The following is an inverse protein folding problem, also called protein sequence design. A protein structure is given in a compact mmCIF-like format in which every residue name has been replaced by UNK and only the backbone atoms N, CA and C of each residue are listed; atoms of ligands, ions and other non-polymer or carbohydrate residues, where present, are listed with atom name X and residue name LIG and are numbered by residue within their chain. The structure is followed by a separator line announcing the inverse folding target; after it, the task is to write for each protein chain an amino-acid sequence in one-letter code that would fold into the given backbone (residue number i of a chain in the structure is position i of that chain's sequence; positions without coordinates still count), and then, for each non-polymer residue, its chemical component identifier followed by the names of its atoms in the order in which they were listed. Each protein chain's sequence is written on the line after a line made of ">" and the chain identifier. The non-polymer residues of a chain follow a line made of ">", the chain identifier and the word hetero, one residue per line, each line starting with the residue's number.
data_IF_042616350227
#
_entry.id   IF_042616350227
#
_cell.length_a   1.000
_cell.length_b   1.000
_cell.length_c   1.000
_cell.angle_alpha   90.00
_cell.angle_beta   90.00
_cell.angle_gamma   90.00
#
_symmetry.space_group_name_H-M   'P 1'
#
loop_
_entity.id
_entity.type
_entity.pdbx_description
1 polymer ?
#
# COMPACT_ATOMS: atom_id res chain seq x y z
N UNK A 1 -31.28 -22.01 -11.67
CA UNK A 1 -30.87 -23.08 -10.21
C UNK A 1 -29.71 -24.13 -10.89
N UNK A 2 -28.93 -23.79 -10.01
CA UNK A 2 -28.49 -25.17 -9.46
C UNK A 2 -27.36 -24.94 -8.51
N UNK A 3 -27.93 -24.99 -7.48
CA UNK A 3 -27.06 -25.30 -5.65
C UNK A 3 -25.92 -26.58 -6.38
N UNK A 4 -24.64 -26.33 -6.01
CA UNK A 4 -23.42 -27.87 -5.11
C UNK A 4 -23.00 -27.05 -3.76
N UNK A 5 -23.89 -27.45 -3.05
CA UNK A 5 -22.87 -27.32 -1.31
C UNK A 5 -22.37 -28.43 -1.95
N UNK A 6 -21.38 -29.32 -1.36
CA UNK A 6 -19.96 -28.44 -0.69
C UNK A 6 -18.99 -29.45 -0.17
N UNK A 7 -17.87 -29.01 -0.10
CA UNK A 7 -16.72 -29.78 0.84
C UNK A 7 -16.23 -28.82 1.26
N UNK A 8 -16.31 -28.93 3.05
CA UNK A 8 -15.23 -28.65 3.72
C UNK A 8 -15.11 -26.90 4.24
N UNK A 9 -15.82 -26.28 4.71
CA UNK A 9 -15.34 -24.85 5.42
C UNK A 9 -14.56 -25.46 6.52
N UNK A 10 -13.49 -25.64 5.96
CA UNK A 10 -12.16 -25.73 7.10
C UNK A 10 -10.58 -25.70 6.31
N UNK A 11 -10.40 -26.07 4.87
CA UNK A 11 -9.07 -26.03 4.19
C UNK A 11 -9.06 -24.49 3.32
N UNK A 12 -9.61 -23.95 3.45
CA UNK A 12 -9.59 -22.46 2.71
C UNK A 12 -9.00 -21.15 3.63
N UNK A 13 -8.68 -21.93 5.19
CA UNK A 13 -8.41 -21.05 5.98
C UNK A 13 -6.44 -21.23 6.26
N UNK A 14 -6.37 -22.03 5.08
CA UNK A 14 -4.60 -22.49 5.12
C UNK A 14 -4.23 -22.76 4.11
N UNK A 15 -4.48 -21.95 2.77
CA UNK A 15 -4.46 -21.51 1.55
C UNK A 15 -3.64 -19.98 1.57
N UNK A 16 -2.87 -19.39 1.65
CA UNK A 16 -3.17 -18.08 1.39
C UNK A 16 -3.27 -18.04 -0.41
N UNK A 17 -4.67 -17.86 -0.95
CA UNK A 17 -4.89 -18.26 -2.22
C UNK A 17 -4.57 -16.76 -2.78
N UNK A 18 -4.08 -17.37 -4.20
CA UNK A 18 -3.59 -15.50 -4.33
C UNK A 18 -4.31 -14.59 -5.32
N UNK A 19 -4.61 -14.08 -4.63
CA UNK A 19 -5.44 -13.05 -5.01
C UNK A 19 -5.14 -11.55 -4.56
N UNK A 20 -3.76 -11.65 -3.85
CA UNK A 20 -2.88 -10.71 -3.42
C UNK A 20 -2.15 -10.56 -5.26
N UNK A 21 -2.08 -11.23 -6.00
CA UNK A 21 -1.51 -11.24 -7.07
C UNK A 21 -2.26 -10.29 -8.01
N UNK A 22 -3.55 -10.23 -8.31
CA UNK A 22 -4.38 -9.80 -9.19
C UNK A 22 -4.59 -8.31 -8.39
N UNK A 23 -4.93 -7.66 -7.80
CA UNK A 23 -4.70 -6.03 -7.24
C UNK A 23 -3.25 -5.39 -8.28
N UNK A 24 -1.75 -6.55 -7.65
CA UNK A 24 -0.60 -5.83 -8.10
C UNK A 24 -0.73 -6.13 -9.87
N UNK A 25 -1.74 -6.18 -10.53
CA UNK A 25 -2.18 -6.94 -11.85
C UNK A 25 -1.45 -5.98 -13.10
N UNK A 26 -1.69 -4.36 -12.37
CA UNK A 26 -2.44 -2.90 -13.54
C UNK A 26 -1.20 -1.88 -13.98
N UNK A 27 -0.15 -1.95 -12.94
CA UNK A 27 0.83 -1.11 -13.04
C UNK A 27 2.30 -1.91 -12.89
N UNK A 28 2.85 -2.35 -14.13
CA UNK A 28 4.01 -2.56 -14.24
C UNK A 28 5.70 -1.87 -13.79
N UNK A 29 4.74 -0.53 -13.81
CA UNK A 29 5.88 0.45 -13.54
C UNK A 29 6.10 0.74 -11.56
N UNK A 30 4.89 0.20 -10.96
CA UNK A 30 5.44 0.33 -9.73
C UNK A 30 5.62 -1.02 -9.10
N UNK A 31 5.95 -1.91 -9.83
CA UNK A 31 6.35 -3.18 -9.60
C UNK A 31 8.04 -2.91 -9.57
N UNK A 32 8.64 -2.47 -10.71
CA UNK A 32 9.73 -1.56 -11.18
C UNK A 32 10.35 -0.90 -9.70
N UNK A 33 9.78 0.15 -9.38
CA UNK A 33 10.18 0.93 -8.22
C UNK A 33 10.46 0.23 -7.18
N UNK A 34 9.69 -0.88 -6.87
CA UNK A 34 9.98 -1.79 -5.72
C UNK A 34 10.80 -3.28 -5.89
N UNK A 35 11.80 -3.18 -6.41
CA UNK A 35 12.60 -4.11 -7.00
C UNK A 35 13.77 -3.85 -6.72
N UNK A 36 14.22 -5.12 -5.84
CA UNK A 36 16.00 -4.69 -5.24
C UNK A 36 17.23 -5.54 -6.07
N UNK A 37 18.07 -4.95 -6.35
CA UNK A 37 19.22 -4.98 -6.95
C UNK A 37 19.89 -6.38 -6.25
N UNK A 38 19.78 -7.84 -6.41
CA UNK A 38 20.34 -9.04 -5.47
C UNK A 38 21.66 -9.82 -6.28
N UNK A 39 22.71 -10.16 -5.88
CA UNK A 39 23.54 -11.12 -6.23
C UNK A 39 22.99 -12.29 -6.35
N UNK A 40 22.98 -12.68 -8.31
CA UNK A 40 22.63 -13.88 -8.58
C UNK A 40 23.16 -15.22 -7.32
N UNK A 41 24.61 -15.02 -6.74
CA UNK A 41 24.76 -15.94 -5.72
C UNK A 41 23.87 -16.27 -4.48
N UNK A 42 23.21 -14.99 -4.05
CA UNK A 42 22.46 -14.90 -3.12
C UNK A 42 20.68 -15.85 -3.31
N UNK A 43 20.65 -16.21 -4.73
CA UNK A 43 19.43 -16.65 -5.36
C UNK A 43 19.81 -18.39 -5.35
N UNK A 44 18.82 -18.96 -4.41
CA UNK A 44 18.89 -20.36 -4.71
C UNK A 44 17.43 -21.02 -5.62
N UNK A 45 17.64 -21.71 -6.75
CA UNK A 45 16.45 -21.99 -7.42
C UNK A 45 16.02 -22.95 -6.43
N UNK A 46 14.42 -23.19 -6.91
CA UNK A 46 13.57 -23.85 -6.02
C UNK A 46 13.58 -25.28 -6.75
N UNK A 47 13.97 -26.39 -5.93
CA UNK A 47 14.35 -27.36 -5.92
C UNK A 47 12.63 -27.97 -6.19
N UNK A 48 11.20 -27.54 -5.97
CA UNK A 48 10.28 -28.48 -5.91
C UNK A 48 9.30 -27.81 -7.74
N UNK A 49 10.41 -27.06 -8.58
CA UNK A 49 9.43 -26.70 -9.86
C UNK A 49 9.42 -27.67 -10.78
N UNK A 50 8.59 -28.11 -11.18
CA UNK A 50 8.39 -29.22 -11.76
C UNK A 50 8.69 -29.36 -13.22
N UNK A 51 8.76 -27.83 -14.05
CA UNK A 51 9.45 -27.81 -15.20
C UNK A 51 10.56 -28.30 -15.84
N UNK A 52 10.44 -29.31 -16.20
CA UNK A 52 12.22 -30.44 -16.72
C UNK A 52 12.50 -30.25 -18.03
N UNK A 53 11.35 -29.29 -18.55
CA UNK A 53 11.98 -29.15 -20.11
C UNK A 53 12.62 -27.59 -20.43
N UNK A 54 13.61 -27.16 -20.73
CA UNK A 54 13.41 -25.75 -21.02
C UNK A 54 14.12 -26.24 -22.38
N UNK A 55 13.53 -25.54 -23.56
CA UNK A 55 14.66 -26.14 -25.25
C UNK A 55 15.12 -25.19 -24.85
N UNK A 56 17.03 -25.56 -25.23
CA UNK A 56 17.98 -24.75 -25.18
C UNK A 56 18.23 -23.74 -25.67
N UNK A 57 18.03 -23.56 -27.25
CA UNK A 57 17.30 -22.44 -28.18
C UNK A 57 16.99 -20.84 -27.65
N UNK A 58 15.55 -21.48 -26.61
CA UNK A 58 14.76 -20.47 -26.31
C UNK A 58 15.77 -19.85 -24.95
N UNK A 59 16.66 -20.27 -24.26
CA UNK A 59 17.57 -19.48 -23.15
C UNK A 59 18.40 -18.45 -23.59
N UNK A 60 18.91 -18.96 -24.69
CA UNK A 60 19.96 -18.16 -25.23
C UNK A 60 19.53 -17.01 -25.91
N UNK A 61 18.42 -16.84 -26.73
CA UNK A 61 17.35 -15.46 -26.99
C UNK A 61 17.43 -14.64 -25.93
N UNK A 62 16.70 -15.04 -25.02
CA UNK A 62 16.72 -14.59 -23.52
C UNK A 62 17.96 -13.84 -23.10
N UNK A 63 18.88 -14.11 -23.15
CA UNK A 63 20.07 -14.11 -22.13
C UNK A 63 20.74 -12.86 -23.38
N UNK A 64 20.76 -13.17 -24.38
CA UNK A 64 21.42 -11.95 -25.39
C UNK A 64 19.62 -10.85 -25.32
N UNK A 65 18.50 -10.33 -25.07
CA UNK A 65 17.82 -10.16 -24.57
C UNK A 65 18.28 -8.97 -23.25
N UNK A 66 18.82 -9.88 -22.69
CA UNK A 66 19.14 -9.40 -20.83
C UNK A 66 20.38 -8.82 -21.05
N UNK A 67 21.34 -9.22 -22.25
CA UNK A 67 22.41 -8.70 -22.48
C UNK A 67 22.77 -7.25 -22.57
N UNK A 68 21.38 -6.90 -23.47
CA UNK A 68 21.45 -5.51 -24.69
C UNK A 68 20.50 -4.71 -23.45
N UNK A 69 19.07 -5.28 -22.83
CA UNK A 69 17.72 -4.35 -21.96
C UNK A 69 17.90 -4.73 -21.10
N UNK A 70 18.75 -5.66 -20.06
CA UNK A 70 18.66 -5.92 -18.63
C UNK A 70 17.70 -6.86 -18.50
N UNK A 71 16.84 -7.03 -16.70
CA UNK A 71 16.36 -7.61 -16.77
C UNK A 71 15.05 -6.84 -16.39
N UNK A 72 13.87 -6.69 -17.56
CA UNK A 72 12.71 -5.87 -17.57
C UNK A 72 11.63 -6.03 -16.67
N UNK A 73 11.62 -7.23 -16.46
CA UNK A 73 10.19 -8.01 -15.58
C UNK A 73 11.24 -8.23 -14.13
N UNK A 74 10.93 -8.45 -13.15
CA UNK A 74 12.20 -8.31 -11.70
C UNK A 74 11.50 -9.97 -11.30
N UNK A 75 12.33 -10.91 -10.75
CA UNK A 75 12.40 -12.32 -10.67
C UNK A 75 11.45 -12.03 -9.13
N UNK A 76 11.05 -13.08 -8.59
CA UNK A 76 9.96 -13.35 -7.41
C UNK A 76 10.71 -14.20 -6.29
N UNK A 77 11.48 -13.73 -5.37
CA UNK A 77 12.14 -14.60 -4.33
C UNK A 77 11.41 -14.48 -2.87
N UNK A 78 11.47 -15.88 -2.27
CA UNK A 78 11.32 -15.63 -0.58
C UNK A 78 12.20 -15.31 -0.33
N UNK A 79 12.57 -14.90 1.49
CA UNK A 79 14.06 -15.23 2.11
C UNK A 79 13.58 -16.84 2.58
N UNK A 80 14.88 -16.93 2.45
CA UNK A 80 15.27 -18.34 3.23
C UNK A 80 16.52 -18.21 3.65
N UNK A 81 16.51 -19.38 4.34
CA UNK A 81 18.09 -19.40 5.66
C UNK A 81 19.35 -19.07 5.27
N UNK A 82 19.86 -18.97 3.86
CA UNK A 82 20.79 -18.88 3.85
C UNK A 82 21.26 -18.04 1.95
N UNK A 83 19.57 -17.45 2.32
CA UNK A 83 20.10 -15.68 1.38
C UNK A 83 18.11 -15.68 0.44
N UNK A 84 18.19 -15.92 -0.28
CA UNK A 84 16.77 -16.22 -1.16
C UNK A 84 16.12 -17.60 -2.03
N UNK A 85 15.15 -17.98 -1.71
CA UNK A 85 14.73 -18.39 -2.38
C UNK A 85 14.17 -18.15 -3.44
N UNK A 86 13.61 -18.92 -4.82
CA UNK A 86 13.42 -18.48 -6.08
C UNK A 86 11.96 -18.94 -6.12
N UNK A 87 10.87 -18.06 -5.86
CA UNK A 87 9.23 -18.22 -6.26
C UNK A 87 9.31 -18.84 -8.07
N UNK A 88 9.23 -17.63 -8.32
CA UNK A 88 9.26 -17.55 -10.60
C UNK A 88 10.36 -16.78 -10.86
N UNK A 89 10.85 -16.88 -12.03
CA UNK A 89 11.74 -16.51 -12.69
C UNK A 89 12.36 -17.22 -13.06
N UNK A 90 12.44 -18.50 -13.34
CA UNK A 90 13.97 -19.48 -13.34
C UNK A 90 14.13 -19.50 -14.54
N UNK A 91 13.75 -19.49 -15.92
CA UNK A 91 14.31 -18.50 -17.22
C UNK A 91 15.06 -17.47 -16.73
N UNK A 92 14.70 -16.47 -16.52
CA UNK A 92 15.22 -15.21 -16.43
C UNK A 92 16.53 -15.21 -15.46
N UNK A 93 16.53 -15.63 -14.28
CA UNK A 93 17.64 -16.12 -13.71
C UNK A 93 18.80 -17.22 -14.16
N UNK A 94 18.33 -18.32 -15.36
CA UNK A 94 19.35 -18.45 -15.82
C UNK A 94 20.11 -17.81 -16.78
N UNK A 95 19.15 -17.36 -17.90
CA UNK A 95 19.59 -15.99 -18.68
C UNK A 95 20.42 -15.40 -18.61
N UNK A 96 20.05 -14.86 -16.64
CA UNK A 96 21.04 -13.83 -16.54
C UNK A 96 22.50 -14.28 -16.15
N UNK A 97 22.43 -15.36 -15.52
CA UNK A 97 24.02 -16.00 -15.41
C UNK A 97 24.56 -16.57 -16.80
N UNK A 98 23.68 -16.83 -18.21
CA UNK A 98 24.20 -16.68 -19.36
C UNK A 98 24.99 -15.22 -19.49
N UNK A 99 23.98 -14.67 -19.46
CA UNK A 99 24.42 -13.19 -19.97
C UNK A 99 25.26 -12.48 -19.30
N UNK A 100 25.71 -13.04 -18.17
CA UNK A 100 26.93 -12.53 -16.88
C UNK A 100 26.84 -11.35 -16.21
N UNK A 101 25.34 -11.06 -15.94
CA UNK A 101 25.26 -10.50 -14.71
C UNK A 101 25.39 -10.84 -13.49
N UNK A 102 25.73 -10.16 -12.55
CA UNK A 102 26.25 -9.96 -11.16
C UNK A 102 25.39 -10.03 -10.32
N UNK A 103 24.22 -8.87 -10.79
CA UNK A 103 22.90 -8.51 -9.53
C UNK A 103 22.03 -8.90 -10.86
N UNK A 104 20.63 -8.74 -10.07
CA UNK A 104 19.18 -9.23 -10.99
C UNK A 104 18.11 -8.51 -9.76
N UNK A 105 17.52 -7.90 -10.53
CA UNK A 105 15.98 -7.24 -10.09
C UNK A 105 15.19 -8.17 -9.46
N UNK A 106 15.00 -8.16 -8.77
CA UNK A 106 14.11 -8.91 -7.33
C UNK A 106 12.87 -8.40 -6.57
N UNK A 107 11.84 -8.97 -6.53
CA UNK A 107 10.76 -8.42 -5.33
C UNK A 107 10.38 -10.00 -4.65
N UNK A 108 10.97 -9.34 -3.67
CA UNK A 108 10.89 -10.72 -2.38
C UNK A 108 9.25 -10.61 -1.94
N UNK A 109 9.02 -11.73 -1.72
CA UNK A 109 7.26 -12.00 -1.49
C UNK A 109 7.28 -11.81 0.28
N UNK A 110 6.02 -10.51 0.61
CA UNK A 110 5.45 -10.34 1.74
C UNK A 110 5.32 -10.98 2.86
N UNK A 111 5.54 -12.28 2.57
CA UNK A 111 5.77 -13.20 3.74
C UNK A 111 6.58 -13.71 3.78
N UNK A 112 8.02 -13.38 4.06
CA UNK A 112 9.45 -13.95 4.09
C UNK A 112 10.10 -13.58 5.24
N UNK A 113 9.79 -12.56 5.78
CA UNK A 113 10.28 -12.34 7.59
C UNK A 113 11.03 -10.91 7.46
N UNK A 114 11.00 -9.82 8.13
CA UNK A 114 12.22 -9.19 8.24
C UNK A 114 12.34 -7.75 7.35
N UNK A 115 13.63 -8.55 6.54
CA UNK A 115 14.31 -7.67 5.95
C UNK A 115 14.00 -6.70 5.14
N UNK A 116 12.98 -7.67 4.00
CA UNK A 116 11.66 -6.80 2.66
C UNK A 116 10.95 -5.97 3.82
N UNK A 117 10.65 -6.50 4.34
CA UNK A 117 9.32 -5.32 5.66
C UNK A 117 9.98 -4.62 6.19
N UNK A 118 11.64 -4.41 6.76
CA UNK A 118 11.91 -3.29 7.56
C UNK A 118 12.22 -2.46 6.47
N UNK A 119 12.70 -2.85 5.36
CA UNK A 119 13.04 -1.88 4.36
C UNK A 119 12.03 -1.38 3.67
N UNK A 120 10.99 -1.79 2.80
CA UNK A 120 9.70 -1.51 2.41
C UNK A 120 9.20 -0.47 3.79
N UNK A 121 8.98 -0.77 4.84
CA UNK A 121 9.12 0.01 5.97
C UNK A 121 9.37 1.66 5.81
N UNK A 122 11.14 1.40 5.87
CA UNK A 122 11.90 2.54 5.64
C UNK A 122 11.50 3.24 4.43
N UNK A 123 11.57 2.80 3.02
CA UNK A 123 11.04 3.38 2.36
C UNK A 123 9.81 3.97 2.42
N UNK A 124 8.73 3.59 2.62
CA UNK A 124 7.32 4.01 3.03
C UNK A 124 7.81 5.07 4.05
N UNK A 125 8.53 5.66 5.10
CA UNK A 125 8.44 6.22 5.99
C UNK A 125 9.42 7.67 5.33
N UNK A 126 10.60 7.29 4.53
CA UNK A 126 11.14 8.01 3.53
C UNK A 126 10.12 8.68 2.85
N UNK A 127 9.81 8.20 1.83
CA UNK A 127 8.32 8.76 1.17
C UNK A 127 8.07 9.94 1.90
N UNK A 128 7.11 9.06 3.04
CA UNK A 128 6.17 9.88 3.87
C UNK A 128 6.56 11.62 4.47
N UNK A 129 8.34 10.95 4.84
CA UNK A 129 8.66 12.77 5.36
C UNK A 129 9.02 13.66 3.69
N UNK A 130 8.88 13.34 2.49
CA UNK A 130 8.88 14.02 1.20
C UNK A 130 7.82 15.12 1.67
N UNK A 131 8.48 16.70 1.14
CA UNK A 131 7.27 18.04 2.04
C UNK A 131 6.69 18.32 1.01
N UNK A 132 5.73 17.44 -0.28
CA UNK A 132 5.33 17.57 -1.44
C UNK A 132 3.64 16.81 -1.10
N UNK A 133 4.04 15.79 -0.41
CA UNK A 133 2.82 14.75 -0.32
C UNK A 133 1.35 15.65 0.07
N UNK A 134 0.42 15.30 -0.84
CA UNK A 134 -1.30 15.69 -0.40
C UNK A 134 -1.25 14.91 0.87
N UNK A 135 -2.12 15.68 1.56
CA UNK A 135 -2.59 15.82 2.65
C UNK A 135 -3.37 13.61 2.76
N UNK A 136 -3.85 13.79 1.72
CA UNK A 136 -4.78 11.98 1.24
C UNK A 136 -3.78 11.03 1.10
N UNK A 137 -2.39 11.57 -0.02
CA UNK A 137 -1.36 10.99 0.10
C UNK A 137 -0.79 10.14 1.14
N UNK A 138 -0.37 11.31 2.18
CA UNK A 138 0.10 11.01 3.59
C UNK A 138 -1.03 9.68 4.05
N UNK A 139 -1.96 10.06 4.56
CA UNK A 139 -2.97 9.42 5.01
C UNK A 139 -3.01 7.88 4.68
N UNK A 140 -3.16 7.80 2.88
CA UNK A 140 -2.87 6.08 2.86
C UNK A 140 -1.50 5.43 3.34
N UNK A 141 -0.74 6.57 2.79
CA UNK A 141 0.94 5.56 3.22
C UNK A 141 0.56 5.30 4.80
N UNK A 142 0.61 6.31 5.87
CA UNK A 142 0.40 5.81 7.40
C UNK A 142 -0.48 5.03 7.52
N UNK A 143 -2.01 4.73 6.83
CA UNK A 143 -2.57 3.43 6.87
C UNK A 143 -1.84 2.27 6.44
N UNK A 144 -0.86 2.14 5.50
CA UNK A 144 -0.44 1.39 4.83
C UNK A 144 0.56 0.59 5.26
N UNK A 145 1.37 1.67 6.62
CA UNK A 145 2.24 1.43 7.49
C UNK A 145 1.46 1.10 8.76
N UNK A 146 0.34 1.34 9.21
CA UNK A 146 -0.57 0.58 10.44
C UNK A 146 -1.17 -1.00 10.01
N UNK A 147 -1.05 -1.44 8.86
CA UNK A 147 -1.78 -2.18 8.73
C UNK A 147 -1.13 -3.60 7.98
N UNK A 148 -0.01 -3.18 6.96
CA UNK A 148 0.70 -4.25 6.73
C UNK A 148 2.23 -4.35 6.60
N UNK A 149 2.51 -3.50 8.06
CA UNK A 149 3.43 -3.56 8.76
C UNK A 149 3.40 -3.96 10.36
N UNK A 150 2.25 -3.19 10.73
CA UNK A 150 1.96 -4.00 12.02
C UNK A 150 2.41 -2.88 12.71
N UNK A 151 2.78 -1.50 12.49
CA UNK A 151 3.29 -0.56 13.32
C UNK A 151 1.91 -0.02 14.25
N UNK A 152 2.18 0.42 15.26
CA UNK A 152 1.09 1.08 16.17
C UNK A 152 1.01 2.50 16.28
N UNK A 153 0.65 3.57 15.89
CA UNK A 153 0.47 5.31 15.78
C UNK A 153 1.12 5.57 16.66
N UNK A 154 1.90 5.06 17.83
CA UNK A 154 3.36 5.84 18.83
C UNK A 154 4.20 5.48 17.98
N UNK A 155 4.60 4.21 17.90
CA UNK A 155 6.16 3.48 16.81
C UNK A 155 6.08 4.47 15.78
N UNK A 156 5.13 4.79 14.65
CA UNK A 156 4.63 5.16 13.46
C UNK A 156 4.88 7.02 13.44
N UNK A 157 4.17 7.16 14.84
CA UNK A 157 4.81 8.99 15.26
C UNK A 157 5.52 9.27 15.67
N UNK A 158 6.91 8.05 16.49
CA UNK A 158 8.15 8.95 17.09
C UNK A 158 8.95 8.12 15.47
N UNK A 159 8.94 7.40 14.50
CA UNK A 159 9.88 7.47 13.44
C UNK A 159 9.28 8.86 12.01
N UNK A 160 8.37 9.59 12.47
CA UNK A 160 7.57 10.34 12.06
C UNK A 160 8.09 12.32 12.82
N UNK A 161 8.79 11.89 13.32
CA UNK A 161 8.61 13.36 14.09
C UNK A 161 6.84 13.97 14.69
N UNK A 162 5.90 13.27 14.61
CA UNK A 162 5.14 13.70 14.60
C UNK A 162 4.07 13.45 16.23
N UNK A 163 3.03 13.63 16.19
CA UNK A 163 2.47 13.32 17.40
C UNK A 163 1.49 12.30 17.05
N UNK A 164 0.96 11.09 17.69
CA UNK A 164 0.24 10.30 17.57
C UNK A 164 -1.23 10.62 17.22
N UNK A 165 -1.86 11.73 17.81
CA UNK A 165 -2.88 11.53 17.61
C UNK A 165 -3.06 12.57 15.73
N UNK A 166 -1.76 13.36 15.92
CA UNK A 166 -1.51 13.57 13.98
C UNK A 166 -1.77 12.40 13.28
N UNK A 167 -1.21 11.09 13.56
CA UNK A 167 -1.29 10.54 12.66
C UNK A 167 -2.57 9.39 12.85
N UNK A 168 -3.19 9.89 13.92
CA UNK A 168 -4.72 9.34 14.00
C UNK A 168 -5.71 9.80 13.41
N UNK A 169 -5.95 11.30 13.38
CA UNK A 169 -6.32 12.49 12.68
C UNK A 169 -6.46 12.12 11.09
N UNK A 170 -4.84 12.01 10.70
CA UNK A 170 -4.41 12.16 9.63
C UNK A 170 -5.15 11.06 8.60
N UNK A 171 -5.10 9.57 9.46
CA UNK A 171 -5.74 8.29 8.72
C UNK A 171 -7.42 8.09 8.83
N UNK A 172 -7.98 8.65 9.92
CA UNK A 172 -9.44 9.00 9.67
C UNK A 172 -9.51 9.77 8.80
N UNK A 173 -9.32 10.52 8.08
CA UNK A 173 -10.04 11.40 6.77
C UNK A 173 -10.08 10.52 5.72
N UNK A 174 -9.25 9.06 5.59
CA UNK A 174 -9.73 8.19 4.54
C UNK A 174 -10.95 7.70 4.87
N UNK A 175 -11.98 7.85 5.85
CA UNK A 175 -13.17 7.63 6.30
C UNK A 175 -14.56 8.56 5.83
N UNK A 176 -13.55 9.82 4.97
CA UNK A 176 -14.73 10.86 4.84
C UNK A 176 -15.48 10.47 3.38
N UNK A 177 -16.49 10.50 2.76
CA UNK A 177 -17.39 10.31 1.76
C UNK A 177 -16.52 11.16 0.43
N UNK A 178 -16.24 10.37 -0.31
CA UNK A 178 -16.04 10.89 -2.15
C UNK A 178 -15.56 11.91 -2.04
N UNK A 179 -16.93 12.84 -1.95
CA UNK A 179 -16.39 14.44 -2.28
C UNK A 179 -15.93 14.98 -1.37
N UNK A 180 -15.58 14.71 -0.60
CA UNK A 180 -14.90 15.38 0.59
C UNK A 180 -13.01 15.15 0.20
N UNK A 181 -13.13 13.69 -0.02
CA UNK A 181 -11.69 13.38 -0.15
C UNK A 181 -11.09 13.92 -1.28
N UNK A 182 -11.93 14.36 -2.34
CA UNK A 182 -11.65 15.36 -3.38
C UNK A 182 -11.51 16.17 -3.29
N UNK A 183 -12.07 17.08 -2.42
CA UNK A 183 -11.91 18.31 -2.63
C UNK A 183 -11.12 18.52 -1.31
N UNK A 184 -9.97 17.66 -0.36
CA UNK A 184 -8.71 17.92 -0.05
C UNK A 184 -7.67 17.71 -0.63
N UNK A 185 -7.99 17.17 -1.54
CA UNK A 185 -6.56 16.31 -2.97
C UNK A 185 -6.85 17.75 -3.99
N UNK A 186 -7.84 18.05 -4.33
CA UNK A 186 -7.65 19.33 -5.07
C UNK A 186 -7.06 20.93 -4.59
N UNK A 187 -7.43 20.71 -2.96
CA UNK A 187 -7.07 21.87 -1.99
C UNK A 187 -7.78 22.69 -1.87
N UNK A 188 -9.21 22.77 -2.50
CA UNK A 188 -10.47 23.13 -2.09
C UNK A 188 -10.71 23.63 -0.73
N UNK A 189 -10.31 22.00 0.18
CA UNK A 189 -10.28 22.37 1.45
C UNK A 189 -9.09 21.62 2.56
N UNK A 190 -9.34 22.16 3.12
CA UNK A 190 -7.59 21.69 4.43
C UNK A 190 -7.79 20.44 4.73
N UNK A 191 -6.82 19.92 5.50
CA UNK A 191 -7.13 18.19 6.41
C UNK A 191 -7.36 18.74 7.28
N UNK A 192 -7.58 20.00 8.11
CA UNK A 192 -8.04 20.24 9.18
C UNK A 192 -9.82 20.84 9.04
N UNK A 193 -10.39 20.89 7.74
CA UNK A 193 -11.77 21.19 7.40
C UNK A 193 -11.90 19.83 7.51
N UNK A 194 -11.56 18.69 6.98
CA UNK A 194 -11.47 17.12 7.08
C UNK A 194 -12.26 16.36 8.22
N UNK A 195 -10.91 16.93 8.81
CA UNK A 195 -11.23 16.37 10.62
C UNK A 195 -12.60 17.03 11.08
N UNK A 196 -13.11 18.03 10.89
CA UNK A 196 -14.20 18.76 11.22
C UNK A 196 -15.32 17.87 10.81
N UNK A 197 -15.60 18.03 9.65
CA UNK A 197 -16.19 16.92 9.03
C UNK A 197 -16.82 15.61 9.33
N UNK A 198 -15.39 14.99 9.89
CA UNK A 198 -15.12 13.63 10.60
C UNK A 198 -16.42 13.72 11.97
N UNK A 199 -16.29 14.67 12.58
CA UNK A 199 -17.51 15.21 13.84
C UNK A 199 -18.25 15.37 13.50
N UNK A 200 -19.39 14.85 11.95
CA UNK A 200 -20.46 14.61 11.89
C UNK A 200 -20.63 13.55 11.41
N UNK A 201 -21.87 12.94 11.98
CA UNK A 201 -22.24 11.05 12.02
C UNK A 201 -22.67 10.69 11.11
N UNK A 202 -23.78 11.87 10.30
CA UNK A 202 -24.07 11.14 9.22
C UNK A 202 -23.51 11.69 7.77
N UNK A 203 -23.63 10.89 6.62
CA UNK A 203 -23.08 11.17 5.77
C UNK A 203 -23.64 12.39 4.76
N UNK A 204 -25.04 12.00 4.98
CA UNK A 204 -25.58 13.66 3.96
C UNK A 204 -25.17 14.86 4.97
N UNK A 205 -25.09 14.60 6.09
CA UNK A 205 -24.66 16.03 6.59
C UNK A 205 -23.30 16.61 6.67
N UNK A 206 -22.59 15.34 6.30
CA UNK A 206 -20.89 15.63 5.98
C UNK A 206 -21.28 16.28 4.56
N UNK A 207 -21.09 15.85 3.91
CA UNK A 207 -21.87 16.71 2.44
C UNK A 207 -22.42 18.04 2.60
N UNK A 208 -23.94 18.34 3.04
CA UNK A 208 -24.18 19.26 3.31
C UNK A 208 -22.79 20.54 4.25
N UNK A 209 -22.24 20.24 4.87
CA UNK A 209 -21.01 20.91 5.61
C UNK A 209 -19.69 21.16 4.49
N UNK A 210 -20.04 20.05 3.60
CA UNK A 210 -18.39 20.25 2.58
C UNK A 210 -19.00 21.36 2.04
N UNK A 211 -20.48 21.72 1.27
CA UNK A 211 -20.93 22.57 0.50
C UNK A 211 -20.95 23.63 1.24
N UNK A 212 -21.00 23.91 2.47
CA UNK A 212 -20.76 24.89 2.91
C UNK A 212 -19.65 25.52 3.57
N UNK A 213 -18.42 24.66 3.69
CA UNK A 213 -17.30 25.37 3.73
C UNK A 213 -17.10 25.32 2.20
N UNK A 214 -17.08 25.09 1.39
CA UNK A 214 -16.58 25.14 0.16
C UNK A 214 -17.20 26.74 -0.46
N UNK A 215 -17.87 27.26 -0.47
CA UNK A 215 -18.77 28.27 -0.77
C UNK A 215 -18.65 29.32 -0.16
N UNK A 216 -18.43 29.18 1.49
CA UNK A 216 -18.48 30.35 2.01
C UNK A 216 -16.42 30.46 2.50
N UNK A 217 -15.29 30.05 1.77
CA UNK A 217 -14.12 30.10 1.68
C UNK A 217 -13.36 30.34 2.79
N UNK A 218 -14.39 29.44 4.37
CA UNK A 218 -13.46 29.19 5.36
C UNK A 218 -11.96 29.61 5.63
N UNK A 219 -11.90 30.57 6.12
CA UNK A 219 -10.22 30.72 6.54
C UNK A 219 -10.08 29.61 8.14
N UNK A 220 -8.86 28.33 7.65
CA UNK A 220 -9.06 27.71 9.27
C UNK A 220 -8.94 28.43 10.25
N UNK A 221 -8.18 29.50 10.51
CA UNK A 221 -7.97 30.41 11.56
C UNK A 221 -8.74 30.89 12.75
N UNK A 222 -10.27 30.70 12.49
CA UNK A 222 -11.49 30.99 12.94
C UNK A 222 -12.30 30.07 13.83
N UNK A 223 -11.60 28.33 14.12
CA UNK A 223 -11.85 27.59 15.42
C UNK A 223 -11.04 27.31 15.79
N UNK A 224 -10.69 28.08 16.89
CA UNK A 224 -10.63 27.52 18.39
C UNK A 224 -11.67 28.21 19.70
N UNK A 225 -12.73 29.07 18.81
CA UNK A 225 -13.91 30.12 19.74
C UNK A 225 -14.94 29.63 19.31
N UNK A 226 -15.41 28.93 18.42
CA UNK A 226 -16.64 28.64 18.37
C UNK A 226 -17.00 27.03 18.08
N UNK A 227 -17.27 26.30 19.53
CA UNK A 227 -18.32 25.23 20.16
C UNK A 227 -19.48 25.88 19.54
N UNK A 228 -19.79 24.95 18.77
CA UNK A 228 -21.05 24.99 17.97
C UNK A 228 -22.08 24.44 19.37
N UNK A 229 -22.92 25.10 19.86
CA UNK A 229 -24.09 24.90 20.61
C UNK A 229 -25.58 24.69 19.74
N UNK A 230 -25.33 22.99 19.19
CA UNK A 230 -26.93 22.63 19.07
C UNK A 230 -27.71 22.85 20.01
N UNK A 231 -28.63 23.76 19.79
CA UNK A 231 -29.28 24.14 20.40
C UNK A 231 -30.23 22.64 20.60
N UNK A 232 -30.53 21.89 21.09
CA UNK A 232 -32.06 21.67 21.48
C UNK A 232 -32.95 22.34 21.49
N UNK A 233 -33.79 22.27 20.29
CA UNK A 233 -35.15 22.25 20.48
C UNK A 233 -36.36 21.15 20.93
N UNK A 234 -36.46 21.26 22.31
CA UNK A 234 -37.26 20.38 22.58
C UNK A 234 -38.49 21.24 22.61
N UNK A 235 -39.72 20.22 22.54
CA UNK A 235 -41.19 21.00 22.32
C UNK A 235 -41.93 21.07 23.46
N UNK A 236 -42.21 22.13 24.06
CA UNK A 236 -43.26 22.53 25.38
C UNK A 236 -44.48 21.65 24.91
N UNK A 237 -44.64 20.65 26.27
CA UNK A 237 -45.84 20.35 25.95
C UNK A 237 -47.12 21.47 26.70
N UNK A 238 -48.72 22.10 26.18
CA UNK A 238 -49.73 22.20 26.95
C UNK A 238 -49.90 23.17 27.43
N UNK A 239 -51.01 24.45 27.13
CA UNK A 239 -52.41 24.46 27.77
C UNK A 239 -53.26 25.34 27.01
#
# INVERSE_FOLDING_TARGET
>A
MNKRRGLGRGLEALIPSGEYVEELSSDNRARRRFAMQIAITDIQPNPEQPRRGFEPGSLQELADSIRMHGILQPLLVREGLAGYELIAGERRLRAAEIAGLTEVPVIVHPGSGGRLEERLELALVENLQRTDLNPMEEARAMQRLLRDFGLTQDALAERLGKNPVTIAQRVRLLGLPEPAIKAIETGAITAGHGVALLGIPSVSDQLVGLERITREHWNVRQKTSSSVRVGSRNPRPGR
#
